data_IF_412510334767
#
_entry.id   IF_412510334767
#
_cell.length_a   1.000
_cell.length_b   1.000
_cell.length_c   1.000
_cell.angle_alpha   90.00
_cell.angle_beta   90.00
_cell.angle_gamma   90.00
#
_symmetry.space_group_name_H-M   'P 1'
#
loop_
_entity.id
_entity.type
_entity.pdbx_description
1 polymer ?
#
# COMPACT_ATOMS: atom_id res chain seq x y z
N UNK A 1 10.98 -6.42 26.52
CA UNK A 1 11.60 -5.19 25.38
C UNK A 1 12.10 -6.40 24.35
N UNK A 2 11.67 -6.03 22.93
CA UNK A 2 12.00 -6.43 21.89
C UNK A 2 12.87 -5.81 20.89
N UNK A 3 13.82 -6.16 19.79
CA UNK A 3 14.44 -5.42 18.94
C UNK A 3 13.74 -5.54 17.56
N UNK A 4 12.22 -6.37 17.67
CA UNK A 4 11.53 -6.23 16.70
C UNK A 4 10.82 -4.89 16.23
N UNK A 5 10.90 -4.03 15.46
CA UNK A 5 10.51 -2.51 15.16
C UNK A 5 8.79 -3.07 14.65
N UNK A 6 8.26 -4.45 14.19
CA UNK A 6 6.38 -4.48 14.28
C UNK A 6 5.99 -4.86 15.44
N UNK A 7 6.72 -5.52 16.40
CA UNK A 7 6.03 -5.95 17.57
C UNK A 7 4.80 -5.19 18.23
N UNK A 8 5.06 -3.77 17.58
CA UNK A 8 3.77 -2.83 18.47
C UNK A 8 2.41 -3.57 17.48
N UNK A 9 2.75 -4.09 16.59
CA UNK A 9 1.43 -4.19 16.20
C UNK A 9 0.71 -5.42 16.01
N UNK A 10 1.27 -6.29 16.78
CA UNK A 10 0.48 -7.08 17.50
C UNK A 10 -0.12 -7.64 18.96
N UNK A 11 -0.29 -5.91 19.32
CA UNK A 11 -1.03 -5.90 20.19
C UNK A 11 -0.28 -5.87 21.62
N UNK A 12 -1.23 -5.63 23.08
CA UNK A 12 0.12 -5.89 24.40
C UNK A 12 0.08 -7.38 24.56
N UNK A 13 -0.67 -8.31 24.17
CA UNK A 13 -0.39 -9.73 24.95
C UNK A 13 0.40 -10.47 23.33
N UNK A 14 1.32 -9.93 22.76
CA UNK A 14 2.14 -10.00 21.70
C UNK A 14 1.54 -11.41 20.74
N UNK A 15 0.82 -11.21 20.23
CA UNK A 15 0.05 -12.21 19.37
C UNK A 15 -1.76 -12.16 19.38
N UNK A 16 -2.27 -11.33 19.97
CA UNK A 16 -4.12 -11.47 19.93
C UNK A 16 -4.26 -10.69 18.64
N UNK A 17 -3.50 -9.97 18.05
CA UNK A 17 -4.43 -9.40 16.75
C UNK A 17 -5.24 -8.28 16.84
N UNK A 18 -4.85 -7.46 17.95
CA UNK A 18 -5.98 -6.60 18.03
C UNK A 18 -5.60 -5.21 18.26
N UNK A 19 -4.61 -4.93 17.79
CA UNK A 19 -3.18 -3.91 17.99
C UNK A 19 -4.52 -2.34 16.73
N UNK A 20 -4.99 -1.68 17.19
CA UNK A 20 -5.37 -1.00 16.60
C UNK A 20 -5.01 0.52 16.52
N UNK A 21 -4.80 0.60 14.90
CA UNK A 21 -4.33 2.19 15.15
C UNK A 21 -5.36 3.09 14.48
N UNK A 22 -5.58 4.45 15.24
CA UNK A 22 -7.01 5.18 14.40
C UNK A 22 -6.16 6.60 13.93
N UNK A 23 -6.58 6.58 12.83
CA UNK A 23 -6.28 7.71 11.91
C UNK A 23 -7.52 8.43 11.92
N UNK A 24 -7.78 9.81 12.93
CA UNK A 24 -8.48 10.86 12.93
C UNK A 24 -9.96 9.84 12.77
N UNK A 25 -10.11 8.85 13.84
CA UNK A 25 -11.68 8.01 13.83
C UNK A 25 -11.78 7.32 12.97
N UNK A 26 -10.43 6.56 12.11
CA UNK A 26 -10.73 5.47 11.80
C UNK A 26 -10.07 4.89 11.81
N UNK A 27 -10.40 3.34 12.56
CA UNK A 27 -9.74 1.95 12.79
C UNK A 27 -8.51 1.29 11.93
N UNK A 28 -7.63 0.99 11.87
CA UNK A 28 -6.70 0.13 11.27
C UNK A 28 -6.21 -1.36 12.15
N UNK A 29 -6.88 -2.31 11.85
CA UNK A 29 -6.37 -3.48 12.04
C UNK A 29 -4.68 -3.59 11.81
N UNK A 30 -3.83 -3.45 12.71
CA UNK A 30 -2.21 -3.16 12.46
C UNK A 30 -2.11 -4.82 12.46
N UNK A 31 -2.88 -5.97 12.64
CA UNK A 31 -2.48 -7.22 12.53
C UNK A 31 -2.41 -7.61 11.30
N UNK A 32 -3.01 -7.11 10.31
CA UNK A 32 -3.72 -7.80 9.54
C UNK A 32 -2.26 -7.17 8.10
N UNK A 33 -1.98 -6.18 8.38
CA UNK A 33 -1.10 -5.38 7.61
C UNK A 33 0.41 -6.11 8.66
N UNK A 34 0.98 -6.63 9.37
CA UNK A 34 1.69 -7.47 9.87
C UNK A 34 2.15 -8.57 9.47
N UNK A 35 0.74 -9.52 9.30
CA UNK A 35 1.10 -10.61 8.35
C UNK A 35 1.41 -10.27 7.10
N UNK A 36 0.64 -9.04 6.53
CA UNK A 36 1.25 -8.99 4.98
C UNK A 36 2.55 -8.18 4.82
N UNK A 37 2.95 -7.31 6.00
CA UNK A 37 4.28 -6.93 5.82
C UNK A 37 5.69 -8.26 6.04
N UNK A 38 5.01 -9.39 6.64
CA UNK A 38 5.84 -10.72 6.77
C UNK A 38 5.86 -11.60 5.63
N UNK A 39 4.51 -11.25 4.73
CA UNK A 39 4.92 -11.89 3.55
C UNK A 39 5.63 -11.53 2.73
N UNK A 40 5.89 -9.83 2.48
CA UNK A 40 6.59 -9.10 1.66
C UNK A 40 8.21 -9.97 1.96
N UNK A 41 8.20 -9.53 3.26
CA UNK A 41 9.85 -9.44 3.63
C UNK A 41 10.53 -11.13 3.50
N UNK A 42 9.75 -12.17 3.38
CA UNK A 42 9.71 -13.53 3.09
C UNK A 42 9.87 -14.15 2.19
N UNK A 43 8.65 -13.24 1.17
CA UNK A 43 8.70 -14.22 -0.19
C UNK A 43 9.31 -13.04 -1.57
N UNK A 44 9.19 -11.88 -0.67
CA UNK A 44 9.35 -10.97 -1.98
C UNK A 44 11.16 -10.47 -2.08
N UNK A 45 11.49 -11.38 -3.41
CA UNK A 45 12.95 -10.99 -3.74
C UNK A 45 13.32 -9.83 -4.11
N UNK A 46 14.49 -9.55 -4.83
CA UNK A 46 14.71 -8.08 -4.85
C UNK A 46 14.33 -7.08 -4.43
N UNK A 47 14.03 -5.61 -5.28
CA UNK A 47 13.49 -4.19 -5.07
C UNK A 47 12.19 -3.91 -5.86
N UNK A 48 11.15 -4.57 -6.39
CA UNK A 48 10.22 -4.26 -7.07
C UNK A 48 9.67 -2.97 -6.78
N UNK A 49 9.05 -2.18 -7.36
CA UNK A 49 8.14 -1.19 -6.89
C UNK A 49 6.94 -1.44 -6.13
N UNK A 50 6.53 -0.69 -4.90
CA UNK A 50 5.06 -1.15 -4.81
C UNK A 50 4.26 -0.34 -4.73
N UNK A 51 2.90 -0.08 -4.27
CA UNK A 51 1.84 1.03 -4.08
C UNK A 51 1.04 0.45 -3.03
N UNK A 52 1.12 1.56 -2.00
CA UNK A 52 0.28 1.90 -0.96
C UNK A 52 -0.15 2.70 -1.15
N UNK A 53 -1.72 3.03 0.22
CA UNK A 53 -2.06 4.26 -0.03
C UNK A 53 -1.71 5.71 0.42
N UNK A 54 -1.52 6.40 0.16
CA UNK A 54 -1.04 8.03 0.29
C UNK A 54 -1.88 8.45 1.62
N UNK A 55 -1.26 9.18 2.27
CA UNK A 55 -1.52 9.88 3.86
C UNK A 55 -0.82 10.66 4.05
N UNK A 56 -0.65 11.97 4.85
CA UNK A 56 -0.42 12.79 5.70
C UNK A 56 1.23 12.38 6.08
N UNK A 57 1.39 12.58 6.61
CA UNK A 57 3.02 12.66 7.20
C UNK A 57 2.80 12.19 8.66
N UNK A 58 3.36 10.97 9.11
CA UNK A 58 3.53 10.73 10.73
C UNK A 58 1.78 9.63 10.52
N UNK A 59 1.13 9.83 9.86
CA UNK A 59 0.18 8.45 9.51
C UNK A 59 0.44 7.57 9.10
N UNK A 60 -0.54 6.29 8.91
CA UNK A 60 -0.17 5.19 8.29
C UNK A 60 -0.35 4.59 7.18
N UNK A 61 0.22 5.87 6.49
CA UNK A 61 1.00 5.90 4.78
C UNK A 61 1.67 5.60 4.78
N UNK A 62 2.52 4.94 3.54
CA UNK A 62 4.33 3.92 3.65
C UNK A 62 4.14 3.69 4.68
N UNK A 63 3.23 2.28 5.06
CA UNK A 63 3.70 1.42 6.24
C UNK A 63 4.43 0.07 5.62
N UNK A 64 4.24 -0.33 4.29
CA UNK A 64 4.93 -0.98 3.40
C UNK A 64 6.20 -0.83 3.72
N UNK A 65 5.85 0.50 2.86
CA UNK A 65 7.62 0.53 2.06
C UNK A 65 8.84 0.81 3.44
N UNK A 66 8.25 1.69 4.42
CA UNK A 66 8.89 1.75 5.60
C UNK A 66 9.53 0.23 6.46
N UNK A 67 8.59 -0.83 6.63
CA UNK A 67 8.63 -1.56 7.11
C UNK A 67 9.44 -2.66 6.10
N UNK A 68 9.72 -2.43 4.96
CA UNK A 68 10.11 -3.14 3.97
C UNK A 68 11.31 -3.14 3.40
N UNK A 69 11.43 -1.79 3.25
CA UNK A 69 12.53 -0.59 2.56
C UNK A 69 12.45 -1.08 1.16
N UNK A 70 11.09 -1.47 0.20
CA UNK A 70 10.60 -1.78 -0.86
C UNK A 70 10.41 -0.21 -1.19
N UNK A 71 11.07 0.26 -2.49
CA UNK A 71 10.64 1.38 -3.45
C UNK A 71 9.13 1.41 -3.16
N UNK A 72 8.45 2.39 -2.88
CA UNK A 72 6.71 2.98 -3.35
C UNK A 72 6.51 4.07 -4.22
N UNK A 73 6.03 3.78 -5.08
CA UNK A 73 5.57 5.35 -6.35
C UNK A 73 5.44 6.65 -5.41
N UNK A 74 5.00 6.61 -3.67
CA UNK A 74 5.28 7.62 -3.09
C UNK A 74 5.46 7.59 -1.89
N UNK A 75 6.26 8.24 -0.83
CA UNK A 75 6.67 8.11 0.72
C UNK A 75 5.60 9.85 1.23
N UNK A 76 5.98 9.62 2.10
CA UNK A 76 6.02 11.05 2.94
C UNK A 76 5.92 12.13 2.36
N UNK A 77 5.56 13.26 2.34
CA UNK A 77 5.36 14.39 0.97
C UNK A 77 6.42 15.06 1.58
N UNK A 78 6.69 15.64 3.44
CA UNK A 78 7.51 16.70 3.73
C UNK A 78 8.67 16.06 3.59
N UNK A 79 9.16 14.97 3.82
CA UNK A 79 10.56 13.71 3.75
C UNK A 79 10.93 14.26 1.86
N UNK A 80 10.15 13.67 1.31
CA UNK A 80 10.36 13.60 0.19
C UNK A 80 10.80 15.16 -0.79
N UNK A 81 9.74 15.85 -0.38
CA UNK A 81 10.27 17.75 -1.03
C UNK A 81 11.43 18.39 0.11
N UNK A 82 11.92 17.66 1.38
CA UNK A 82 13.23 18.12 1.66
C UNK A 82 13.98 17.73 1.16
N UNK A 83 14.40 16.52 0.79
CA UNK A 83 15.25 15.75 0.16
C UNK A 83 15.33 16.01 -1.81
N UNK A 84 14.92 16.56 -2.33
CA UNK A 84 14.21 16.95 -3.42
C UNK A 84 14.14 18.62 -3.62
N UNK A 85 14.89 19.76 -2.42
CA UNK A 85 14.21 20.62 -2.43
C UNK A 85 14.72 21.42 -3.45
N UNK A 86 15.57 21.64 -4.30
CA UNK A 86 16.15 22.18 -5.64
C UNK A 86 15.74 21.53 -6.67
N UNK A 87 14.34 20.55 -6.65
CA UNK A 87 13.44 20.57 -7.42
C UNK A 87 11.90 20.84 -7.76
N UNK A 88 11.48 21.60 -8.43
CA UNK A 88 10.29 22.32 -8.32
C UNK A 88 8.48 21.03 -7.58
N UNK A 89 8.33 21.10 -6.67
CA UNK A 89 7.59 20.69 -5.83
C UNK A 89 6.47 20.27 -6.47
N UNK A 90 6.07 20.38 -7.56
CA UNK A 90 4.79 20.30 -8.29
C UNK A 90 4.78 18.79 -8.68
N UNK A 91 5.78 18.10 -9.33
CA UNK A 91 5.86 16.90 -9.24
C UNK A 91 5.25 16.07 -8.66
N UNK A 92 5.97 16.07 -7.38
CA UNK A 92 5.04 15.64 -6.11
C UNK A 92 3.53 15.62 -6.23
N UNK A 93 3.59 16.51 -5.85
CA UNK A 93 1.87 17.02 -5.53
C UNK A 93 0.87 15.92 -7.30
N UNK A 94 1.82 16.14 -8.42
CA UNK A 94 0.87 15.37 -9.24
C UNK A 94 1.27 13.89 -8.97
N UNK A 95 2.27 13.38 -8.47
CA UNK A 95 2.20 12.33 -8.21
C UNK A 95 1.41 11.64 -7.51
N UNK A 96 1.34 12.12 -6.37
CA UNK A 96 0.12 11.78 -5.04
C UNK A 96 -1.22 11.90 -6.11
N UNK A 97 -1.59 12.81 -7.04
CA UNK A 97 -3.19 13.06 -7.59
C UNK A 97 -2.83 11.78 -8.45
N UNK A 98 -2.17 11.48 -9.39
CA UNK A 98 -2.04 9.81 -9.81
C UNK A 98 -1.79 8.37 -9.46
N UNK A 99 -1.39 8.84 -8.05
CA UNK A 99 -1.86 7.64 -7.28
C UNK A 99 -3.01 7.61 -6.36
N UNK A 100 -3.39 8.74 -6.44
CA UNK A 100 -5.19 8.54 -5.75
C UNK A 100 -6.59 8.48 -6.96
N UNK A 101 -6.16 8.80 -8.07
CA UNK A 101 -6.65 8.53 -9.74
C UNK A 101 -6.11 7.02 -9.46
N UNK A 102 -5.31 6.52 -9.32
CA UNK A 102 -5.04 4.87 -9.81
C UNK A 102 -5.95 3.91 -8.65
N UNK A 103 -5.99 4.44 -7.31
CA UNK A 103 -7.01 4.00 -6.69
C UNK A 103 -8.95 3.93 -6.75
N UNK A 104 -8.88 5.20 -7.39
CA UNK A 104 -10.20 5.51 -7.21
C UNK A 104 -11.07 4.93 -8.68
N UNK A 105 -10.22 4.83 -9.54
CA UNK A 105 -10.93 4.84 -10.68
C UNK A 105 -11.23 3.26 -10.74
N UNK A 106 -12.50 3.73 -11.84
CA UNK A 106 -13.30 1.94 -12.18
C UNK A 106 -12.57 1.71 -13.70
N UNK A 107 -11.48 2.66 -14.38
CA UNK A 107 -11.20 1.97 -15.32
C UNK A 107 -9.73 1.67 -15.77
N UNK A 108 -10.08 0.20 -16.18
CA UNK A 108 -8.84 -0.76 -15.96
C UNK A 108 -7.81 -0.11 -16.91
N UNK A 109 -7.98 0.59 -18.05
CA UNK A 109 -6.74 1.12 -18.98
C UNK A 109 -6.20 2.38 -18.26
N UNK A 110 -6.50 2.97 -17.50
CA UNK A 110 -5.87 4.45 -16.53
C UNK A 110 -5.16 3.06 -15.60
N UNK A 111 -5.60 2.18 -14.82
CA UNK A 111 -4.90 1.34 -14.11
C UNK A 111 -3.72 0.60 -15.00
N UNK A 112 -4.26 0.50 -15.64
CA UNK A 112 -2.72 -0.58 -16.14
C UNK A 112 -1.67 0.27 -16.72
N UNK A 113 -1.88 1.56 -16.80
CA UNK A 113 -0.82 2.51 -17.69
C UNK A 113 -0.71 3.13 -16.46
N UNK A 114 -0.94 3.13 -15.28
CA UNK A 114 -0.41 3.75 -14.18
C UNK A 114 0.63 2.24 -14.32
N UNK A 115 0.29 1.33 -13.95
CA UNK A 115 1.60 0.00 -13.10
C UNK A 115 2.35 0.02 -14.19
N UNK A 116 2.37 0.05 -15.82
CA UNK A 116 3.14 0.14 -16.74
C UNK A 116 4.17 1.53 -16.11
N UNK A 117 3.63 2.48 -16.02
CA UNK A 117 4.23 3.81 -16.11
C UNK A 117 5.54 4.23 -14.63
N UNK A 118 4.97 3.02 -13.67
CA UNK A 118 5.74 3.37 -12.39
C UNK A 118 6.56 1.96 -12.08
N UNK A 119 6.21 0.94 -13.29
CA UNK A 119 6.99 -0.26 -12.89
C UNK A 119 6.31 -1.19 -11.65
N UNK A 120 4.75 -1.22 -11.53
CA UNK A 120 4.50 -1.63 -10.14
C UNK A 120 5.19 -3.05 -10.23
N UNK A 121 5.55 -3.41 -9.20
CA UNK A 121 5.28 -5.05 -9.15
C UNK A 121 4.39 -5.36 -8.14
N UNK A 122 4.15 -4.41 -7.23
CA UNK A 122 2.59 -5.30 -5.84
C UNK A 122 2.09 -4.09 -5.53
N UNK A 123 0.87 -3.99 -5.12
CA UNK A 123 -0.50 -3.24 -4.87
C UNK A 123 -0.55 -3.83 -3.66
N UNK A 124 -1.01 -3.12 -3.08
CA UNK A 124 -1.59 -3.12 -1.27
C UNK A 124 -3.05 -2.58 -1.31
N UNK A 125 -4.35 -3.27 -0.91
CA UNK A 125 -5.68 -2.88 -0.34
C UNK A 125 -5.77 -3.19 0.94
N UNK A 126 -5.01 -2.57 2.18
CA UNK A 126 -5.73 -2.86 3.26
C UNK A 126 -6.73 -2.36 4.09
N UNK A 127 -7.31 -2.08 5.15
CA UNK A 127 -7.88 -0.95 6.03
C UNK A 127 -7.62 0.41 5.66
N UNK A 128 -6.56 1.09 5.32
CA UNK A 128 -6.15 2.00 4.53
C UNK A 128 -6.93 2.27 3.29
N UNK A 129 -6.68 1.74 2.55
CA UNK A 129 -7.11 1.79 1.26
C UNK A 129 -8.18 1.75 0.89
N UNK A 130 -8.90 0.95 1.78
CA UNK A 130 -10.76 0.61 2.10
C UNK A 130 -11.18 1.59 2.49
N UNK A 131 -10.85 2.43 3.49
CA UNK A 131 -11.03 3.54 3.85
C UNK A 131 -11.17 4.67 3.61
N UNK A 132 -10.16 5.35 2.94
CA UNK A 132 -9.70 6.46 2.12
C UNK A 132 -9.98 6.05 0.44
N UNK A 133 -10.09 5.27 -0.10
CA UNK A 133 -10.50 5.17 -1.51
C UNK A 133 -11.58 4.57 -2.26
N UNK A 134 -12.32 4.99 -3.12
CA UNK A 134 -13.75 4.81 -3.75
C UNK A 134 -13.71 3.21 -3.68
N UNK A 135 -14.63 2.68 -3.12
CA UNK A 135 -14.90 1.16 -2.99
C UNK A 135 -15.39 0.99 -5.13
N UNK A 136 -15.74 1.30 -5.57
CA UNK A 136 -15.84 0.78 -6.75
C UNK A 136 -14.40 0.66 -7.49
N UNK A 137 -13.76 2.25 -7.47
CA UNK A 137 -12.33 1.88 -7.71
C UNK A 137 -11.41 0.42 -7.17
N UNK A 138 -11.82 0.09 -6.03
CA UNK A 138 -11.13 -0.65 -5.76
C UNK A 138 -11.69 -2.16 -6.40
N UNK A 139 -12.64 -2.41 -6.68
CA UNK A 139 -13.47 -3.68 -6.80
C UNK A 139 -12.48 -3.85 -8.61
N UNK A 140 -11.97 -2.71 -9.34
CA UNK A 140 -11.30 -3.39 -10.38
C UNK A 140 -10.11 -4.06 -10.47
N UNK A 141 -9.29 -4.17 -9.10
CA UNK A 141 -8.32 -5.65 -8.79
C UNK A 141 -8.81 -6.55 -9.14
N UNK A 142 -10.12 -7.12 -8.77
CA UNK A 142 -10.71 -8.13 -9.09
C UNK A 142 -10.92 -8.57 -10.56
N UNK A 143 -11.15 -7.43 -11.10
CA UNK A 143 -11.21 -7.34 -12.42
C UNK A 143 -9.87 -7.30 -13.22
N UNK A 144 -8.95 -6.79 -12.87
CA UNK A 144 -7.54 -7.40 -13.10
C UNK A 144 -7.16 -8.69 -13.16
N UNK A 145 -7.34 -8.89 -12.00
CA UNK A 145 -7.04 -10.46 -11.73
C UNK A 145 -8.03 -11.40 -12.25
N UNK A 146 -8.82 -11.70 -12.85
CA UNK A 146 -10.03 -11.81 -13.69
C UNK A 146 -9.17 -11.68 -15.22
N UNK A 147 -8.62 -10.59 -15.61
CA UNK A 147 -7.56 -10.71 -16.62
C UNK A 147 -6.36 -11.21 -17.22
N UNK A 148 -5.70 -11.61 -15.87
CA UNK A 148 -4.46 -12.25 -15.46
C UNK A 148 -3.04 -11.08 -15.51
N UNK A 149 -3.46 -10.13 -15.62
CA UNK A 149 -3.00 -8.56 -15.01
C UNK A 149 -2.40 -8.67 -13.29
N UNK A 150 -2.76 -9.16 -12.78
CA UNK A 150 -2.86 -9.30 -11.18
C UNK A 150 -2.95 -10.76 -10.78
N UNK A 151 -2.28 -11.01 -9.95
CA UNK A 151 -2.20 -12.49 -8.75
C UNK A 151 -2.73 -11.54 -7.67
N UNK A 152 -3.43 -12.57 -7.03
CA UNK A 152 -3.75 -12.82 -5.74
C UNK A 152 -2.25 -13.71 -4.95
N UNK A 153 -1.26 -12.59 -4.02
CA UNK A 153 -0.46 -13.65 -3.88
C UNK A 153 -0.42 -13.78 -1.76
N UNK A 154 -1.36 -13.05 -1.29
CA UNK A 154 -1.57 -13.10 0.18
C UNK A 154 -3.18 -12.14 0.58
N UNK A 155 -3.58 -12.09 1.34
CA UNK A 155 -5.03 -12.01 1.63
C UNK A 155 -5.74 -12.99 0.87
N UNK A 156 -6.95 -11.94 0.96
CA UNK A 156 -8.51 -12.63 -0.18
C UNK A 156 -9.31 -11.43 -0.30
N UNK A 157 -9.88 -11.59 -1.18
CA UNK A 157 -10.55 -10.42 -1.78
C UNK A 157 -11.93 -10.16 -0.95
N UNK A 158 -12.17 -10.73 0.11
CA UNK A 158 -13.73 -10.70 0.90
C UNK A 158 -13.39 -8.91 1.70
N UNK A 159 -12.33 -8.29 1.67
CA UNK A 159 -12.73 -7.51 2.70
C UNK A 159 -12.21 -7.24 4.03
N UNK A 160 -12.14 -8.24 3.91
CA UNK A 160 -11.55 -8.37 5.62
C UNK A 160 -10.36 -8.74 6.20
N UNK A 161 -9.07 -9.11 5.22
CA UNK A 161 -7.92 -8.86 5.25
C UNK A 161 -7.19 -7.85 4.55
N UNK A 162 -5.96 -7.53 5.14
CA UNK A 162 -5.23 -7.21 4.03
C UNK A 162 -4.77 -7.92 2.39
N UNK A 163 -5.07 -7.60 1.59
CA UNK A 163 -4.50 -8.10 0.15
C UNK A 163 -3.12 -7.70 -0.38
N UNK A 164 -2.52 -8.49 -0.94
CA UNK A 164 -1.30 -7.96 -1.98
C UNK A 164 -1.67 -8.81 -3.32
N UNK A 165 -1.56 -7.68 -4.12
CA UNK A 165 -1.74 -8.24 -5.89
C UNK A 165 -0.30 -8.23 -5.97
N UNK A 166 -0.16 -9.44 -6.87
CA UNK A 166 1.30 -9.45 -7.66
C UNK A 166 1.49 -8.94 -8.96
N UNK A 167 2.11 -7.99 -9.83
CA UNK A 167 1.84 -7.83 -11.50
C UNK A 167 2.40 -8.69 -12.29
N UNK A 168 1.57 -9.02 -13.36
CA UNK A 168 1.95 -10.21 -14.00
C UNK A 168 2.32 -9.93 -15.25
N UNK A 169 1.97 -8.37 -15.52
CA UNK A 169 2.66 -7.82 -16.58
C UNK A 169 4.25 -7.46 -16.86
N UNK A 170 4.43 -8.09 -18.32
CA UNK A 170 6.00 -8.50 -18.52
C UNK A 170 6.43 -7.01 -19.35
#
# INVERSE_FOLDING_TARGET
KTLDGMAFMLGEAGGSGTAIYDDDGTPYNLFEDYLAIQYIQDNVTGSPVIVEGHRTEYKWGSRFSVQTGLPSVIGWSWHTRQHNSLIDGSWFDKRIEKLNDFYNTNDLSTAKAFIEKYKVGYIIVGDLERAWYAEDGLKKFQDLVNEGVLQIVFGDNTGNTTTIYKVNMQ
#
